data_IF_793816947891
#
_entry.id   IF_793816947891
#
_cell.length_a   1.000
_cell.length_b   1.000
_cell.length_c   1.000
_cell.angle_alpha   90.00
_cell.angle_beta   90.00
_cell.angle_gamma   90.00
#
_symmetry.space_group_name_H-M   'P 1'
#
loop_
_entity.id
_entity.type
_entity.pdbx_description
1 polymer ?
#
# COMPACT_ATOMS: atom_id res chain seq x y z
N UNK A 1 0.87 -27.99 21.23
CA UNK A 1 1.56 -26.38 21.66
C UNK A 1 2.84 -26.70 21.23
N UNK A 2 3.64 -27.34 21.23
CA UNK A 2 5.39 -26.76 21.28
C UNK A 2 5.60 -26.52 20.14
N UNK A 3 4.68 -26.43 18.83
CA UNK A 3 5.07 -26.02 17.31
C UNK A 3 4.67 -24.59 17.43
N UNK A 4 3.60 -24.27 17.97
CA UNK A 4 2.96 -23.02 18.14
C UNK A 4 3.92 -21.97 19.10
N UNK A 5 4.65 -22.59 19.94
CA UNK A 5 5.57 -21.50 21.25
C UNK A 5 7.06 -21.01 19.98
N UNK A 6 7.41 -22.42 19.16
CA UNK A 6 8.41 -22.32 18.21
C UNK A 6 8.38 -20.81 17.71
N UNK A 7 7.18 -21.04 16.95
CA UNK A 7 6.73 -20.62 15.78
C UNK A 7 6.59 -18.60 16.63
N UNK A 8 5.61 -18.54 17.57
CA UNK A 8 5.99 -17.01 18.15
C UNK A 8 7.55 -17.13 18.29
N UNK A 9 7.89 -17.43 19.00
CA UNK A 9 9.48 -17.18 19.43
C UNK A 9 10.51 -16.44 18.02
N UNK A 10 10.11 -17.25 16.92
CA UNK A 10 10.38 -16.88 15.85
C UNK A 10 10.25 -15.43 15.35
N UNK A 11 9.09 -15.83 15.62
CA UNK A 11 8.14 -14.55 14.74
C UNK A 11 9.17 -13.23 16.02
N UNK A 12 8.94 -13.05 16.96
CA UNK A 12 9.32 -12.26 18.03
C UNK A 12 10.81 -11.76 17.70
N UNK A 13 11.23 -12.84 17.41
CA UNK A 13 12.97 -12.49 17.03
C UNK A 13 13.17 -12.16 16.24
N UNK A 14 12.52 -12.34 14.52
CA UNK A 14 12.30 -11.26 13.56
C UNK A 14 12.06 -9.68 14.13
N UNK A 15 11.03 -9.77 14.78
CA UNK A 15 10.22 -8.40 15.25
C UNK A 15 11.65 -7.63 16.03
N UNK A 16 12.17 -8.08 16.82
CA UNK A 16 13.64 -7.53 17.30
C UNK A 16 14.70 -7.47 16.69
N UNK A 17 14.91 -8.19 15.66
CA UNK A 17 15.95 -7.67 14.87
C UNK A 17 15.37 -6.55 13.32
N UNK A 18 14.39 -6.44 13.37
CA UNK A 18 14.00 -5.22 12.57
C UNK A 18 14.00 -4.52 13.11
N UNK A 19 13.78 -4.39 14.65
CA UNK A 19 13.55 -2.89 15.62
C UNK A 19 15.06 -2.81 15.73
N UNK A 20 15.86 -3.48 15.99
CA UNK A 20 17.11 -3.09 15.92
C UNK A 20 17.80 -2.70 14.95
N UNK A 21 17.86 -3.52 13.84
CA UNK A 21 18.30 -2.49 12.68
C UNK A 21 17.88 -0.54 12.30
N UNK A 22 16.22 -0.70 12.65
CA UNK A 22 15.79 0.59 12.63
C UNK A 22 16.70 1.64 13.32
N UNK A 23 17.03 1.00 14.41
CA UNK A 23 17.58 2.40 15.51
C UNK A 23 19.00 2.45 15.68
N UNK A 24 19.91 1.24 14.49
CA UNK A 24 21.47 1.14 14.09
C UNK A 24 21.30 2.24 13.33
N UNK A 25 20.22 2.51 12.04
CA UNK A 25 19.49 3.28 11.05
C UNK A 25 19.70 4.77 11.34
N UNK A 26 18.93 4.90 12.48
CA UNK A 26 18.83 6.41 12.75
C UNK A 26 20.03 6.68 13.88
N UNK A 27 20.47 6.00 13.86
CA UNK A 27 22.15 6.31 14.64
C UNK A 27 23.25 6.80 13.69
N UNK A 28 23.18 6.66 12.35
CA UNK A 28 24.30 6.66 11.70
C UNK A 28 23.97 8.15 11.02
N UNK A 29 22.79 8.90 10.99
CA UNK A 29 22.60 10.18 10.68
C UNK A 29 23.17 11.05 11.72
N UNK A 30 23.38 10.79 12.54
CA UNK A 30 23.71 12.06 14.00
C UNK A 30 25.15 11.74 14.45
N UNK A 31 26.02 13.01 13.78
CA UNK A 31 27.16 13.49 14.24
C UNK A 31 27.60 13.26 15.84
N UNK A 32 28.35 12.96 16.23
CA UNK A 32 28.53 13.14 18.10
C UNK A 32 28.54 14.67 18.34
N UNK A 33 27.47 15.24 18.95
CA UNK A 33 27.23 16.63 19.35
C UNK A 33 26.60 16.10 20.81
N UNK A 34 27.89 16.62 21.80
CA UNK A 34 27.98 16.92 23.29
C UNK A 34 26.67 16.04 24.01
N UNK A 35 27.00 15.04 24.81
CA UNK A 35 26.24 14.57 26.06
C UNK A 35 24.64 15.44 26.05
N UNK A 36 23.83 14.35 25.11
CA UNK A 36 22.10 14.37 25.42
C UNK A 36 21.77 13.62 26.80
N UNK A 37 20.87 14.17 27.62
CA UNK A 37 20.64 13.52 28.57
C UNK A 37 20.27 11.84 27.85
N UNK A 38 20.34 10.85 28.61
CA UNK A 38 19.67 9.69 28.38
C UNK A 38 18.10 9.39 28.38
N UNK A 39 17.84 9.79 27.12
CA UNK A 39 16.10 9.28 27.01
C UNK A 39 15.61 7.60 27.53
N UNK A 40 15.67 7.61 28.75
CA UNK A 40 15.21 6.60 29.32
C UNK A 40 14.22 5.56 28.01
N UNK A 41 14.66 4.63 27.55
CA UNK A 41 13.96 3.84 26.46
C UNK A 41 12.83 3.23 27.05
N UNK A 42 12.67 3.08 28.32
CA UNK A 42 11.32 2.44 28.70
C UNK A 42 10.08 3.54 28.86
N UNK A 43 10.57 4.91 28.23
CA UNK A 43 9.42 5.91 28.24
C UNK A 43 8.94 5.81 26.42
N UNK A 44 9.70 5.38 25.61
CA UNK A 44 10.24 5.42 24.47
C UNK A 44 8.67 4.14 24.18
N UNK A 45 9.41 3.18 24.63
CA UNK A 45 8.51 1.87 24.39
C UNK A 45 7.01 1.54 25.34
N UNK A 46 6.60 2.69 26.08
CA UNK A 46 5.37 2.38 26.72
C UNK A 46 5.48 1.03 27.50
N UNK A 47 4.22 0.88 28.33
CA UNK A 47 4.12 -0.03 29.34
C UNK A 47 3.95 -1.47 28.91
N UNK A 48 4.13 -1.61 27.63
CA UNK A 48 3.94 -2.84 27.06
C UNK A 48 5.35 -3.45 25.51
N UNK A 49 6.58 -3.55 26.29
CA UNK A 49 7.54 -3.98 24.92
C UNK A 49 7.27 -5.04 24.16
N UNK A 50 5.85 -5.86 24.61
CA UNK A 50 5.54 -6.75 23.74
C UNK A 50 4.67 -5.94 22.60
N UNK A 51 3.88 -5.67 22.89
CA UNK A 51 3.06 -4.34 22.15
C UNK A 51 3.84 -3.83 21.12
N UNK A 52 4.53 -2.98 21.35
CA UNK A 52 6.12 -1.97 20.95
C UNK A 52 6.43 -3.03 20.01
N UNK A 53 6.72 -4.36 20.32
CA UNK A 53 7.83 -5.17 19.06
C UNK A 53 6.67 -5.86 18.47
N UNK A 54 5.50 -6.04 18.39
CA UNK A 54 4.26 -6.87 17.59
C UNK A 54 4.31 -5.42 17.03
N UNK A 55 4.23 -4.24 16.85
CA UNK A 55 3.78 -3.22 16.16
C UNK A 55 4.67 -2.89 14.82
N UNK A 56 6.14 -4.14 14.43
CA UNK A 56 6.62 -4.08 14.07
C UNK A 56 6.37 -5.70 12.68
N UNK A 57 5.75 -6.28 13.15
CA UNK A 57 5.38 -7.57 12.33
C UNK A 57 4.33 -6.92 11.27
N UNK A 58 3.56 -7.61 10.47
CA UNK A 58 2.85 -7.83 9.40
C UNK A 58 1.46 -8.09 9.76
N UNK A 59 0.53 -7.91 9.17
CA UNK A 59 -1.01 -8.57 9.68
C UNK A 59 -0.84 -10.22 9.96
N UNK A 60 -0.16 -11.01 8.70
CA UNK A 60 -0.47 -12.32 8.85
C UNK A 60 0.77 -13.12 10.12
N UNK A 61 1.48 -11.93 10.30
CA UNK A 61 2.58 -12.39 11.35
C UNK A 61 1.63 -12.47 12.60
N UNK A 62 0.81 -11.10 12.74
CA UNK A 62 -0.05 -10.72 14.06
C UNK A 62 -0.70 -11.48 13.95
N UNK A 63 -1.71 -12.48 13.24
CA UNK A 63 -2.61 -13.30 13.18
C UNK A 63 -2.47 -14.83 13.55
N UNK A 64 -1.23 -15.25 13.23
CA UNK A 64 -0.05 -16.30 13.69
C UNK A 64 0.12 -15.93 15.02
N UNK A 65 0.77 -14.96 15.86
CA UNK A 65 0.74 -14.77 17.14
C UNK A 65 -0.30 -14.75 17.77
N UNK A 66 -1.48 -14.49 17.10
CA UNK A 66 -2.74 -14.71 18.19
C UNK A 66 -3.04 -16.04 18.22
N UNK A 67 -3.00 -16.99 17.49
CA UNK A 67 -3.01 -18.32 17.75
C UNK A 67 -2.15 -19.02 18.30
N UNK A 68 -1.23 -18.37 19.26
CA UNK A 68 0.07 -19.50 19.72
C UNK A 68 -0.07 -19.24 21.32
N UNK A 69 -1.13 -18.24 21.74
CA UNK A 69 -1.54 -18.32 23.40
C UNK A 69 -2.44 -17.20 23.69
N UNK A 70 -2.85 -17.16 25.22
CA UNK A 70 -3.81 -15.97 25.77
C UNK A 70 -3.05 -15.02 25.49
N UNK A 71 -1.87 -14.10 26.18
CA UNK A 71 -0.89 -13.38 25.86
C UNK A 71 -0.74 -12.47 25.12
N UNK A 72 -0.70 -14.02 23.72
CA UNK A 72 -0.12 -12.74 22.27
C UNK A 72 -1.03 -12.68 21.50
N UNK A 73 -2.61 -13.55 21.90
CA UNK A 73 -3.82 -13.11 21.51
C UNK A 73 -4.24 -11.52 22.01
N UNK A 74 -4.28 -11.51 23.35
CA UNK A 74 -4.64 -10.07 23.77
C UNK A 74 -3.50 -9.16 23.22
N UNK A 75 -2.62 -9.24 23.32
CA UNK A 75 -1.62 -8.29 22.50
C UNK A 75 -1.60 -7.60 21.15
N UNK A 76 -1.50 -8.70 20.37
CA UNK A 76 -2.08 -9.17 19.03
C UNK A 76 -3.09 -8.55 18.65
N UNK A 77 -3.98 -8.49 19.47
CA UNK A 77 -5.45 -7.55 18.96
C UNK A 77 -5.67 -6.31 19.38
N UNK A 78 -4.51 -5.84 19.71
CA UNK A 78 -4.94 -4.22 20.47
C UNK A 78 -4.81 -3.54 19.43
N UNK A 79 -5.49 -2.33 19.30
CA UNK A 79 -5.51 -1.29 18.26
C UNK A 79 -4.36 -0.18 18.51
N UNK A 80 -3.69 -0.47 19.55
CA UNK A 80 -2.27 0.14 19.14
C UNK A 80 -1.24 -0.37 18.56
N UNK A 81 -2.01 -1.80 18.04
CA UNK A 81 -0.68 -2.59 17.34
C UNK A 81 -1.06 -2.57 15.88
N UNK A 82 -2.55 -2.71 15.89
CA UNK A 82 -2.87 -2.65 14.70
C UNK A 82 -2.90 -1.22 13.36
N UNK A 83 -3.06 -0.23 14.37
CA UNK A 83 -2.40 1.07 13.74
C UNK A 83 -1.33 1.56 12.67
N UNK A 84 -0.16 1.23 13.30
CA UNK A 84 0.92 1.22 12.83
C UNK A 84 0.98 -0.03 11.19
N UNK A 85 0.54 -1.36 11.82
CA UNK A 85 0.09 -1.96 10.41
C UNK A 85 -0.36 -1.63 9.50
N UNK A 86 -1.71 -0.72 9.48
CA UNK A 86 -2.52 0.06 8.61
C UNK A 86 -1.53 0.56 8.25
N UNK A 87 -1.06 2.06 8.93
CA UNK A 87 -0.26 2.91 8.48
C UNK A 87 0.65 2.65 7.43
N UNK A 88 1.52 1.21 7.49
CA UNK A 88 2.23 0.69 6.54
C UNK A 88 1.63 0.18 5.33
N UNK A 89 0.82 -0.15 5.72
CA UNK A 89 0.07 -0.86 4.41
C UNK A 89 -0.59 0.03 3.44
N UNK A 90 -0.88 1.24 3.69
CA UNK A 90 -2.10 1.99 3.01
C UNK A 90 -1.18 3.47 3.00
N UNK A 91 0.07 3.45 3.28
CA UNK A 91 0.90 4.78 3.08
C UNK A 91 1.33 5.30 1.86
N UNK A 92 0.73 6.92 2.04
CA UNK A 92 0.37 7.29 0.79
C UNK A 92 -1.03 7.56 0.54
N UNK A 93 -1.79 6.78 0.82
CA UNK A 93 -3.44 7.22 0.41
C UNK A 93 -3.64 8.33 0.95
N UNK A 94 -4.10 9.04 0.61
CA UNK A 94 -5.31 10.10 1.05
C UNK A 94 -6.19 10.22 1.79
N UNK A 95 -7.09 8.74 1.95
CA UNK A 95 -8.08 8.50 2.92
C UNK A 95 -7.45 7.67 4.05
N UNK A 96 -6.01 7.82 4.46
CA UNK A 96 -5.41 7.41 5.67
C UNK A 96 -5.80 8.37 6.94
N UNK A 97 -6.04 8.98 6.72
CA UNK A 97 -6.50 10.04 7.70
C UNK A 97 -7.74 9.70 8.09
N UNK A 98 -8.49 10.13 7.02
CA UNK A 98 -10.46 9.26 7.47
C UNK A 98 -10.62 8.10 7.78
N UNK A 99 -9.73 7.17 8.12
CA UNK A 99 -9.56 5.80 8.02
C UNK A 99 -9.09 5.76 9.47
N UNK A 100 -8.37 6.71 9.68
CA UNK A 100 -8.00 6.94 11.74
C UNK A 100 -9.34 7.28 12.21
N UNK A 101 -9.90 8.00 11.72
CA UNK A 101 -11.13 8.76 12.05
C UNK A 101 -12.49 7.54 12.53
N UNK A 102 -12.38 6.92 12.15
CA UNK A 102 -13.46 5.39 11.42
C UNK A 102 -12.96 4.40 12.32
N UNK A 103 -12.04 4.17 11.99
CA UNK A 103 -11.15 2.92 12.97
C UNK A 103 -11.46 3.58 14.63
N UNK A 104 -11.43 4.05 15.13
CA UNK A 104 -11.10 4.31 16.13
C UNK A 104 -10.21 3.56 17.27
N UNK A 105 -10.72 2.49 17.93
CA UNK A 105 -10.17 1.77 18.68
C UNK A 105 -10.27 0.39 17.91
N UNK A 106 -10.76 0.43 16.56
CA UNK A 106 -11.64 -1.03 16.41
C UNK A 106 -10.40 -1.31 15.07
N UNK A 107 -9.05 -0.84 14.97
CA UNK A 107 -8.30 -0.90 13.68
C UNK A 107 -7.91 -2.39 13.18
N UNK A 108 -7.50 -3.46 14.21
CA UNK A 108 -8.00 -5.19 13.03
C UNK A 108 -9.29 -5.19 12.24
N UNK A 109 -10.56 -4.85 12.83
CA UNK A 109 -11.78 -5.13 11.85
C UNK A 109 -11.43 -3.88 10.49
N UNK A 110 -10.98 -2.58 11.20
CA UNK A 110 -11.31 -1.54 9.60
C UNK A 110 -9.85 -2.22 8.81
N UNK A 111 -8.79 -2.96 9.16
CA UNK A 111 -7.62 -3.83 8.74
C UNK A 111 -8.66 -4.73 7.59
N UNK A 112 -9.56 -5.42 7.84
CA UNK A 112 -9.99 -7.16 7.54
C UNK A 112 -11.08 -6.58 6.97
N UNK A 113 -11.96 -5.33 6.78
CA UNK A 113 -12.75 -4.88 5.98
C UNK A 113 -11.99 -4.11 4.75
N UNK A 114 -10.42 -3.20 4.66
CA UNK A 114 -9.70 -2.77 3.56
C UNK A 114 -9.29 -3.88 2.86
N UNK A 115 -8.77 -5.09 3.76
CA UNK A 115 -8.10 -5.79 2.45
C UNK A 115 -8.67 -6.92 1.64
N UNK A 116 -10.15 -6.90 2.02
CA UNK A 116 -11.16 -7.40 1.45
C UNK A 116 -11.31 -6.33 -0.22
N UNK A 117 -11.40 -5.30 -0.21
CA UNK A 117 -10.49 -4.49 -1.38
C UNK A 117 -9.54 -4.49 -1.88
N UNK A 118 -8.67 -5.54 -1.64
CA UNK A 118 -6.99 -5.63 -2.49
C UNK A 118 -7.15 -6.11 -3.96
N UNK A 119 -8.46 -7.02 -3.79
CA UNK A 119 -8.53 -7.73 -5.41
C UNK A 119 -10.14 -6.55 -5.93
N UNK A 120 -9.26 -5.53 -6.76
CA UNK A 120 -9.83 -4.78 -7.72
C UNK A 120 -10.69 -5.32 -8.86
N UNK A 121 -11.33 -5.14 -9.61
CA UNK A 121 -12.13 -5.47 -10.66
C UNK A 121 -12.13 -4.41 -11.25
N UNK A 122 -11.77 -4.96 -12.81
CA UNK A 122 -12.03 -3.36 -13.88
C UNK A 122 -11.38 -2.02 -13.17
N UNK A 123 -10.43 -2.11 -13.30
CA UNK A 123 -9.22 -1.05 -12.87
C UNK A 123 -8.65 -0.77 -14.26
N UNK A 124 -8.91 0.69 -14.99
CA UNK A 124 -8.71 1.11 -15.68
C UNK A 124 -7.18 1.41 -15.97
N UNK A 125 -6.31 0.91 -16.81
CA UNK A 125 -4.79 0.99 -17.35
C UNK A 125 -4.51 2.08 -18.10
N UNK A 126 -3.71 3.29 -17.33
CA UNK A 126 -2.86 3.83 -18.46
C UNK A 126 -1.63 3.09 -18.03
N UNK A 127 -0.56 3.31 -19.54
CA UNK A 127 0.51 2.98 -20.29
C UNK A 127 1.40 4.42 -20.61
N UNK A 128 2.51 4.27 -19.92
CA UNK A 128 3.70 5.40 -20.13
C UNK A 128 5.10 4.84 -20.05
N UNK A 129 6.15 5.39 -20.41
CA UNK A 129 7.58 4.78 -20.24
C UNK A 129 7.59 6.06 -18.75
N UNK A 130 7.86 5.11 -17.57
CA UNK A 130 7.89 6.74 -16.93
C UNK A 130 8.81 5.78 -15.57
N UNK A 131 9.15 6.74 -14.52
CA UNK A 131 9.69 5.98 -12.63
C UNK A 131 8.78 6.33 -12.45
N UNK A 132 8.18 5.76 -11.35
CA UNK A 132 7.53 6.05 -10.64
C UNK A 132 8.00 5.17 -8.77
N UNK A 133 7.73 5.99 -7.84
CA UNK A 133 7.95 5.72 -6.68
C UNK A 133 6.88 6.20 -5.67
N UNK A 134 6.32 5.68 -4.80
CA UNK A 134 5.08 5.30 -3.80
C UNK A 134 5.05 6.92 -3.19
N UNK A 135 4.76 7.63 -3.31
CA UNK A 135 4.26 8.78 -2.36
C UNK A 135 4.41 10.30 -3.27
N UNK A 136 5.52 9.89 -4.29
CA UNK A 136 6.11 10.83 -5.15
C UNK A 136 4.96 11.05 -6.08
N UNK A 137 4.56 12.31 -6.52
CA UNK A 137 4.29 13.20 -7.36
C UNK A 137 4.86 13.25 -8.87
N UNK A 138 3.49 12.43 -9.37
CA UNK A 138 3.80 12.76 -11.43
C UNK A 138 3.06 13.63 -11.72
N UNK A 139 3.11 14.90 -12.15
CA UNK A 139 1.89 15.51 -13.24
C UNK A 139 1.60 14.54 -14.76
N UNK A 140 0.54 14.52 -15.22
CA UNK A 140 0.26 14.19 -16.46
C UNK A 140 -1.03 14.92 -17.31
N UNK A 141 -0.64 15.04 -18.65
CA UNK A 141 -1.81 15.58 -19.36
C UNK A 141 -2.79 14.45 -20.14
N UNK A 142 -3.34 14.64 -20.18
CA UNK A 142 -4.61 13.31 -20.81
C UNK A 142 -5.36 14.08 -22.08
N UNK A 143 -4.95 14.15 -23.20
CA UNK A 143 -5.44 13.76 -24.38
C UNK A 143 -6.06 13.26 -24.95
N UNK A 144 -5.77 11.99 -25.34
CA UNK A 144 -5.96 10.62 -25.59
C UNK A 144 -7.95 10.36 -25.33
N UNK A 145 -8.48 10.07 -25.92
CA UNK A 145 -9.90 10.04 -25.79
C UNK A 145 -10.21 8.56 -24.58
N UNK A 146 -9.42 7.60 -25.46
CA UNK A 146 -9.42 6.37 -23.85
C UNK A 146 -8.76 6.72 -22.69
N UNK A 147 -7.94 8.15 -22.40
CA UNK A 147 -7.55 8.11 -21.27
C UNK A 147 -8.67 9.34 -20.20
N UNK A 148 -9.46 10.10 -21.41
CA UNK A 148 -10.89 10.94 -20.57
C UNK A 148 -11.40 9.65 -20.20
N UNK A 149 -11.61 8.76 -20.83
CA UNK A 149 -12.63 7.96 -20.22
C UNK A 149 -12.05 6.98 -19.11
N UNK A 150 -10.65 6.62 -18.93
CA UNK A 150 -9.77 6.31 -18.21
C UNK A 150 -10.31 6.86 -16.64
N UNK A 151 -10.08 8.50 -16.40
CA UNK A 151 -10.51 9.15 -15.24
C UNK A 151 -12.10 9.09 -15.51
N UNK A 152 -12.78 9.35 -16.16
CA UNK A 152 -14.50 9.09 -15.36
C UNK A 152 -14.07 7.24 -14.91
N UNK A 153 -13.57 6.46 -15.27
CA UNK A 153 -14.09 5.10 -14.56
C UNK A 153 -13.39 5.55 -13.57
N UNK A 154 -12.04 5.57 -13.33
CA UNK A 154 -11.41 6.00 -12.16
C UNK A 154 -11.82 6.57 -10.98
N UNK A 155 -12.68 7.49 -11.64
CA UNK A 155 -13.15 8.53 -10.39
C UNK A 155 -14.67 7.96 -9.83
N UNK A 156 -15.59 7.38 -10.77
CA UNK A 156 -17.08 6.80 -10.38
C UNK A 156 -16.60 5.74 -10.05
N UNK A 157 -15.65 4.77 -10.07
CA UNK A 157 -16.49 3.46 -9.68
C UNK A 157 -14.87 2.80 -8.64
N UNK A 158 -13.97 3.69 -8.91
CA UNK A 158 -12.35 2.95 -8.12
C UNK A 158 -12.24 4.50 -7.46
N UNK A 159 -12.51 5.56 -6.67
CA UNK A 159 -11.83 6.54 -5.88
C UNK A 159 -11.24 7.48 -6.65
N UNK A 160 -10.91 7.55 -7.86
CA UNK A 160 -9.73 8.04 -8.27
C UNK A 160 -8.77 7.45 -8.09
N UNK A 161 -8.72 5.46 -8.65
CA UNK A 161 -7.70 5.03 -8.23
C UNK A 161 -7.57 4.11 -9.99
N UNK A 162 -6.66 3.91 -10.00
CA UNK A 162 -6.15 3.29 -11.95
C UNK A 162 -4.85 3.01 -11.42
N UNK A 163 -4.29 1.87 -12.83
CA UNK A 163 -3.08 1.18 -13.08
C UNK A 163 -1.91 2.18 -13.57
N UNK A 164 -1.13 2.26 -12.96
CA UNK A 164 0.05 2.77 -14.29
C UNK A 164 1.07 1.65 -14.58
N UNK A 165 1.04 1.20 -15.70
CA UNK A 165 2.18 0.67 -16.58
C UNK A 165 3.33 1.28 -17.11
N UNK A 166 4.76 1.23 -16.23
CA UNK A 166 5.60 1.64 -16.65
C UNK A 166 6.18 1.11 -18.39
N UNK A 167 5.31 0.01 -19.03
CA UNK A 167 5.85 -0.63 -20.16
C UNK A 167 3.99 -0.90 -20.66
N UNK A 168 3.66 -1.25 -21.98
CA UNK A 168 2.12 -1.34 -22.23
C UNK A 168 2.12 -3.33 -21.99
N UNK A 169 0.90 -3.17 -21.07
CA UNK A 169 0.96 -4.80 -20.62
C UNK A 169 0.25 -5.72 -21.44
N UNK A 170 1.18 -6.83 -21.25
CA UNK A 170 0.54 -8.13 -21.90
C UNK A 170 -0.54 -8.68 -21.84
N UNK A 171 -1.71 -8.56 -22.89
CA UNK A 171 -3.09 -9.78 -22.67
C UNK A 171 -2.74 -11.35 -22.19
N UNK A 172 -1.97 -11.94 -22.70
CA UNK A 172 -1.61 -13.15 -22.41
C UNK A 172 0.26 -13.41 -22.28
N UNK A 173 0.13 -12.79 -20.51
CA UNK A 173 2.18 -12.58 -20.44
C UNK A 173 2.13 -14.33 -19.87
N UNK A 174 3.13 -14.26 -20.56
CA UNK A 174 4.10 -15.61 -19.78
C UNK A 174 4.69 -15.82 -18.09
N UNK A 175 4.27 -14.55 -17.68
CA UNK A 175 5.34 -13.90 -16.38
C UNK A 175 3.98 -13.22 -15.74
N UNK A 176 4.13 -13.04 -14.37
CA UNK A 176 3.21 -12.30 -14.18
C UNK A 176 3.42 -10.79 -14.10
N UNK A 177 2.85 -9.97 -14.43
CA UNK A 177 2.72 -8.78 -14.64
C UNK A 177 2.69 -7.73 -13.21
N UNK A 178 3.85 -7.09 -13.07
CA UNK A 178 3.69 -6.04 -12.12
C UNK A 178 3.39 -4.79 -12.17
N UNK A 179 2.60 -3.85 -11.72
CA UNK A 179 2.31 -2.37 -12.27
C UNK A 179 1.99 -1.58 -10.90
N UNK A 180 1.41 -0.31 -10.72
CA UNK A 180 1.62 0.45 -9.63
C UNK A 180 0.15 0.81 -9.63
N UNK A 181 -0.68 0.87 -8.59
CA UNK A 181 -1.95 1.59 -8.45
C UNK A 181 -1.86 2.82 -7.35
N UNK A 182 -2.22 3.96 -8.50
CA UNK A 182 -2.00 4.90 -8.42
C UNK A 182 -3.11 5.91 -7.85
N UNK A 183 -2.87 7.04 -7.53
CA UNK A 183 -4.69 7.88 -6.70
C UNK A 183 -4.09 8.86 -8.24
N UNK A 184 -5.22 9.59 -8.72
CA UNK A 184 -5.60 10.80 -9.48
C UNK A 184 -5.89 11.89 -8.33
N UNK A 185 -5.13 12.96 -8.46
CA UNK A 185 -5.79 14.13 -7.75
C UNK A 185 -5.60 15.23 -8.13
N UNK A 186 -5.86 16.58 -7.97
CA UNK A 186 -6.08 17.78 -8.54
C UNK A 186 -6.41 17.41 -9.82
N UNK A 187 -7.24 16.88 -10.09
CA UNK A 187 -7.80 16.28 -11.47
C UNK A 187 -8.51 17.77 -12.32
N UNK A 188 -7.72 18.34 -13.30
CA UNK A 188 -8.82 19.76 -13.95
C UNK A 188 -9.51 19.39 -14.86
N UNK A 189 -10.25 19.50 -15.58
CA UNK A 189 -10.97 19.34 -16.55
C UNK A 189 -11.46 20.35 -17.43
N UNK A 190 -10.45 19.80 -18.87
CA UNK A 190 -10.25 21.24 -19.78
C UNK A 190 -11.45 20.91 -20.72
N UNK A 191 -12.24 22.41 -21.38
CA UNK A 191 -13.60 22.45 -21.66
C UNK A 191 -13.62 21.24 -22.97
N UNK A 192 -12.62 20.97 -23.62
CA UNK A 192 -12.27 19.97 -24.73
C UNK A 192 -11.62 18.66 -24.57
N UNK A 193 -12.14 18.58 -23.03
CA UNK A 193 -12.27 17.34 -22.39
C UNK A 193 -10.87 16.26 -22.43
N UNK A 194 -10.10 17.36 -22.26
CA UNK A 194 -8.60 16.88 -21.61
C UNK A 194 -8.54 17.08 -20.43
N UNK A 195 -7.48 16.71 -19.84
CA UNK A 195 -7.70 16.55 -18.16
C UNK A 195 -5.76 16.42 -18.16
N UNK A 196 -5.54 17.79 -16.49
CA UNK A 196 -4.47 17.93 -15.95
C UNK A 196 -4.36 17.18 -14.56
N UNK A 197 -3.78 16.37 -14.38
CA UNK A 197 -3.90 15.37 -13.00
C UNK A 197 -2.68 15.14 -12.46
N UNK A 198 -2.65 15.32 -11.36
CA UNK A 198 -1.42 14.06 -10.23
C UNK A 198 -1.42 13.15 -10.08
N UNK A 199 -0.44 12.45 -10.26
CA UNK A 199 -0.69 11.08 -10.02
C UNK A 199 0.43 10.72 -8.93
N UNK A 200 -0.32 9.85 -7.97
CA UNK A 200 0.92 9.20 -6.62
C UNK A 200 0.52 8.16 -6.90
N UNK A 201 1.76 7.72 -7.00
CA UNK A 201 1.49 5.70 -6.80
C UNK A 201 1.67 5.63 -5.21
N UNK A 202 0.59 4.29 -5.03
CA UNK A 202 -0.33 3.93 -3.61
C UNK A 202 -0.05 2.75 -3.05
N UNK A 203 0.35 2.01 -4.29
CA UNK A 203 0.60 0.19 -3.88
C UNK A 203 1.50 -0.25 -5.51
N UNK A 204 1.56 -0.88 -5.50
CA UNK A 204 2.63 -2.29 -6.12
C UNK A 204 1.49 -3.21 -6.38
N UNK A 205 1.37 -3.60 -7.66
CA UNK A 205 -0.18 -4.73 -7.76
C UNK A 205 0.48 -5.57 -9.03
N UNK A 206 -0.21 -6.27 -8.80
CA UNK A 206 -0.44 -7.92 -9.88
C UNK A 206 -1.11 -7.97 -10.52
N UNK A 207 -1.03 -7.95 -12.34
CA UNK A 207 -2.16 -7.52 -12.99
C UNK A 207 -3.13 -9.25 -13.19
N UNK A 208 -3.85 -9.51 -12.83
CA UNK A 208 -4.67 -11.03 -12.36
C UNK A 208 -5.42 -11.33 -14.29
N UNK A 209 -6.02 -10.57 -14.48
CA UNK A 209 -6.55 -10.54 -16.04
C UNK A 209 -6.56 -8.96 -16.44
N UNK A 210 -6.49 -9.09 -17.98
CA UNK A 210 -6.28 -8.04 -18.47
C UNK A 210 -7.26 -8.36 -19.91
N UNK A 211 -8.11 -7.33 -20.29
CA UNK A 211 -8.78 -7.31 -21.82
C UNK A 211 -9.00 -5.62 -22.23
N UNK A 212 -9.28 -5.38 -23.27
CA UNK A 212 -9.50 -4.18 -23.83
C UNK A 212 -10.95 -3.84 -23.84
N UNK A 213 -11.78 -2.72 -24.18
CA UNK A 213 -13.38 -2.18 -23.84
C UNK A 213 -12.66 -1.13 -24.89
N UNK A 214 -14.04 -0.93 -25.88
CA UNK A 214 -14.01 0.11 -26.59
C UNK A 214 -14.76 1.80 -25.80
N UNK A 215 -13.83 2.69 -26.30
CA UNK A 215 -14.63 3.46 -25.44
C UNK A 215 -15.96 4.09 -25.98
N UNK A 216 -16.76 4.26 -25.29
CA UNK A 216 -18.51 4.57 -25.57
C UNK A 216 -18.83 5.62 -26.60
N UNK A 217 -19.60 5.55 -27.50
CA UNK A 217 -19.84 6.89 -28.51
C UNK A 217 -18.88 7.21 -29.49
N UNK A 218 -18.01 6.46 -29.64
CA UNK A 218 -16.44 6.66 -30.54
C UNK A 218 -16.86 5.57 -31.68
N UNK A 219 -17.33 6.18 -32.78
CA UNK A 219 -16.51 5.41 -34.26
C UNK A 219 -15.45 5.16 -34.36
N UNK A 220 -14.75 3.49 -34.78
CA UNK A 220 -13.96 3.19 -34.36
C UNK A 220 -13.14 3.75 -33.05
N UNK A 221 -13.69 3.34 -31.97
CA UNK A 221 -13.03 3.49 -30.45
C UNK A 221 -11.90 3.07 -30.65
N UNK A 222 -11.03 3.89 -30.05
CA UNK A 222 -9.80 3.75 -29.00
C UNK A 222 -10.07 3.03 -28.12
N UNK A 223 -9.31 1.71 -27.89
CA UNK A 223 -9.41 0.70 -26.71
C UNK A 223 -9.07 0.94 -25.36
N UNK A 224 -9.45 0.79 -24.75
CA UNK A 224 -9.12 0.95 -23.20
C UNK A 224 -8.62 -0.21 -22.67
N UNK A 225 -7.53 -0.47 -21.85
CA UNK A 225 -7.04 -1.77 -21.46
C UNK A 225 -7.71 -1.40 -19.90
N UNK A 226 -8.31 -2.77 -19.54
CA UNK A 226 -8.59 -3.13 -18.10
C UNK A 226 -8.01 -4.06 -17.82
N UNK A 227 -8.63 -4.23 -16.20
CA UNK A 227 -7.41 -4.91 -15.60
C UNK A 227 -8.41 -5.60 -13.92
N UNK A 228 -8.48 -6.66 -13.58
CA UNK A 228 -8.39 -7.20 -12.37
C UNK A 228 -7.36 -7.46 -11.58
N UNK A 229 -7.00 -6.51 -10.81
CA UNK A 229 -5.49 -6.13 -10.34
C UNK A 229 -5.72 -6.92 -8.42
N UNK A 230 -4.37 -7.66 -8.02
CA UNK A 230 -4.59 -7.41 -6.76
C UNK A 230 -3.59 -6.54 -6.30
N UNK A 231 -3.66 -5.88 -5.55
CA UNK A 231 -3.05 -4.91 -4.77
C UNK A 231 -1.71 -5.70 -3.92
N UNK A 232 -0.28 -5.27 -3.71
CA UNK A 232 0.49 -6.09 -2.87
C UNK A 232 0.92 -5.40 -1.90
N UNK A 233 1.25 -5.98 -0.95
CA UNK A 233 1.85 -5.36 0.53
C UNK A 233 2.98 -4.53 -0.12
N UNK A 234 3.04 -3.47 0.79
CA UNK A 234 4.16 -2.20 0.49
C UNK A 234 5.28 -2.78 0.98
N UNK A 235 6.10 -3.64 0.60
CA UNK A 235 7.14 -4.63 0.81
C UNK A 235 8.58 -3.01 1.20
N UNK A 236 9.03 -2.78 1.98
CA UNK A 236 10.42 -2.11 2.19
C UNK A 236 11.36 -2.26 1.48
N UNK A 237 11.03 -2.94 0.20
CA UNK A 237 12.72 -3.11 -0.36
C UNK A 237 11.99 -3.31 -2.32
N UNK A 238 12.08 -2.23 -2.76
CA UNK A 238 12.03 -2.45 -4.63
C UNK A 238 12.80 -3.97 -4.88
N UNK A 239 12.02 -4.64 -5.56
CA UNK A 239 12.77 -6.15 -6.43
C UNK A 239 13.73 -5.61 -6.72
N UNK A 240 15.11 -6.16 -7.23
CA UNK A 240 16.31 -5.89 -8.02
C UNK A 240 15.81 -5.16 -8.92
N UNK A 241 16.32 -4.74 -10.25
CA UNK A 241 16.08 -4.07 -11.74
C UNK A 241 16.49 -5.42 -12.19
N UNK A 242 15.79 -5.56 -13.15
CA UNK A 242 15.81 -7.10 -13.90
C UNK A 242 16.49 -6.30 -15.54
#
# INVERSE_FOLDING_TARGET
>A
ARVKRKLASKLLKQAFSKLRLKTNAAQQDQEPTAAQPQTDMAAILGDDPLAHTCGFLDARELDVLRTCGRRTRDVAGRGSVWEPVCARRWRGRRQLNEWRNEAGNEWRAHYALREREILRKRVPIFAMSAYLEVGRRTDLHFFEPRYKWLIRIAAEDHGGLFVFCTNAPLVHPRSPQFSWVCEARNVQLLPDGRANLSVFPVARCLLRKLWREPVPDMLNAPQLTLADVEELPVCSAPPPPV
#
